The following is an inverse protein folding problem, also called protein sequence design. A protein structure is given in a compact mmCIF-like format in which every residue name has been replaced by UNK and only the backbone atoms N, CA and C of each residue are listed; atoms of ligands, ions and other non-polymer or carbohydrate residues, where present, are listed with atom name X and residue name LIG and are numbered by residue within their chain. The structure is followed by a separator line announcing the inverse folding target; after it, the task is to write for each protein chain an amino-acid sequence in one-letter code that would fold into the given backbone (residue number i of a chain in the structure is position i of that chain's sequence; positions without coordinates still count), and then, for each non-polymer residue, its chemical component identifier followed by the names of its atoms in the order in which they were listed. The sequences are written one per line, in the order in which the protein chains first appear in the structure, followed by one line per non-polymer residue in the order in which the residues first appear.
data_IF_639944739928
#
_entry.id   IF_639944739928
#
_cell.length_a   1.000
_cell.length_b   1.000
_cell.length_c   1.000
_cell.angle_alpha   90.00
_cell.angle_beta   90.00
_cell.angle_gamma   90.00
#
_symmetry.space_group_name_H-M   'P 1'
#
loop_
_entity.id
_entity.type
_entity.pdbx_description
1 polymer ?
#
# COMPACT_ATOMS: atom_id res chain seq x y z
N UNK A 1 32.74 1.90 -27.33
CA UNK A 1 32.70 1.01 -26.01
C UNK A 1 31.13 1.29 -25.47
N UNK A 2 30.66 -0.02 -25.54
CA UNK A 2 28.79 -0.15 -25.08
C UNK A 2 29.54 -0.88 -23.65
N UNK A 3 28.99 -0.19 -22.57
CA UNK A 3 29.04 -0.92 -21.06
C UNK A 3 28.01 -1.44 -21.06
N UNK A 4 27.12 -2.96 -21.43
CA UNK A 4 26.37 -3.59 -21.15
C UNK A 4 26.21 -4.22 -19.34
N UNK A 5 25.55 -3.62 -18.74
CA UNK A 5 25.31 -3.53 -17.65
C UNK A 5 24.58 -5.37 -17.14
N UNK A 6 25.20 -6.20 -17.09
CA UNK A 6 24.67 -7.28 -16.84
C UNK A 6 23.58 -7.41 -15.95
N UNK A 7 22.48 -7.06 -16.24
CA UNK A 7 21.37 -7.38 -15.15
C UNK A 7 21.76 -8.62 -14.31
N UNK A 8 21.58 -8.57 -13.37
CA UNK A 8 21.62 -9.98 -12.48
C UNK A 8 20.50 -10.77 -12.43
N UNK A 9 20.69 -12.25 -13.03
CA UNK A 9 19.47 -12.93 -12.85
C UNK A 9 18.52 -12.41 -11.42
N UNK A 10 17.23 -12.19 -12.23
CA UNK A 10 15.67 -12.29 -10.93
C UNK A 10 16.62 -13.32 -9.88
N UNK A 11 16.92 -12.46 -8.92
CA UNK A 11 17.25 -13.76 -7.47
C UNK A 11 16.49 -14.59 -7.54
N UNK A 12 16.53 -15.48 -7.08
CA UNK A 12 15.54 -16.79 -7.03
C UNK A 12 14.88 -16.56 -5.36
N UNK A 13 13.51 -15.96 -5.72
CA UNK A 13 12.59 -15.49 -4.45
C UNK A 13 12.50 -16.43 -3.68
N UNK A 14 12.58 -15.89 -1.87
CA UNK A 14 12.86 -16.45 -1.09
C UNK A 14 11.62 -18.02 -1.21
N UNK A 15 11.69 -18.85 -0.28
CA UNK A 15 10.86 -20.20 0.07
C UNK A 15 9.43 -19.74 -0.22
N UNK A 16 8.97 -20.37 -1.35
CA UNK A 16 7.08 -20.11 -1.04
C UNK A 16 6.59 -21.25 -0.33
N UNK A 17 6.47 -20.87 0.72
CA UNK A 17 5.40 -22.53 1.48
C UNK A 17 3.98 -21.66 1.66
N UNK A 18 3.64 -22.88 1.48
CA UNK A 18 1.93 -22.63 1.64
C UNK A 18 1.21 -21.60 2.67
N UNK A 19 2.06 -21.77 3.81
CA UNK A 19 1.71 -20.93 4.94
C UNK A 19 2.79 -19.45 4.33
N UNK A 20 3.48 -19.33 4.04
CA UNK A 20 4.20 -17.57 3.79
C UNK A 20 3.34 -17.50 2.47
N UNK A 21 2.63 -17.70 1.53
CA UNK A 21 2.02 -17.23 0.16
C UNK A 21 0.83 -16.70 1.41
N UNK A 22 0.20 -17.70 2.34
CA UNK A 22 -1.37 -17.42 2.87
C UNK A 22 -1.34 -16.02 4.00
N UNK A 23 0.21 -16.45 4.45
CA UNK A 23 0.28 -14.70 5.51
C UNK A 23 0.48 -13.16 4.62
N UNK A 24 1.43 -13.75 3.81
CA UNK A 24 1.28 -12.15 2.45
C UNK A 24 0.12 -12.21 2.23
N UNK A 25 -0.56 -13.30 1.47
CA UNK A 25 -2.19 -12.56 1.08
C UNK A 25 -3.15 -12.02 1.90
N UNK A 26 -2.71 -12.38 3.15
CA UNK A 26 -3.98 -11.67 4.15
C UNK A 26 -3.39 -10.43 4.54
N UNK A 27 -2.07 -9.82 4.21
CA UNK A 27 -1.64 -8.54 4.96
C UNK A 27 -1.75 -8.15 3.44
N UNK A 28 -1.17 -8.11 2.31
CA UNK A 28 -2.28 -7.49 1.33
C UNK A 28 -3.81 -7.01 0.92
N UNK A 29 -4.65 -8.31 1.30
CA UNK A 29 -6.12 -8.14 1.63
C UNK A 29 -5.99 -6.81 2.87
N UNK A 30 -5.61 -7.23 3.53
CA UNK A 30 -6.10 -6.38 4.38
C UNK A 30 -5.69 -4.32 4.37
N UNK A 31 -4.60 -4.72 3.72
CA UNK A 31 -4.12 -3.37 3.29
C UNK A 31 -5.42 -2.44 2.00
N UNK A 32 -5.25 -3.71 0.84
CA UNK A 32 -6.11 -3.12 0.21
C UNK A 32 -7.92 -2.70 0.33
N UNK A 33 -8.36 -3.57 1.69
CA UNK A 33 -9.73 -2.91 2.20
C UNK A 33 -9.04 -2.12 2.58
N UNK A 34 -8.22 -1.57 3.19
CA UNK A 34 -8.02 -0.16 4.03
C UNK A 34 -7.80 0.73 2.83
N UNK A 35 -6.88 0.53 1.74
CA UNK A 35 -6.88 1.89 1.14
C UNK A 35 -8.17 1.88 -0.02
N UNK A 36 -8.95 0.93 -0.21
CA UNK A 36 -10.18 0.87 -0.75
C UNK A 36 -11.62 1.39 -0.07
N UNK A 37 -11.34 1.64 1.46
CA UNK A 37 -12.11 2.51 1.83
C UNK A 37 -11.79 3.87 1.86
N UNK A 38 -10.46 4.25 2.11
CA UNK A 38 -10.14 5.48 1.79
C UNK A 38 -10.69 6.02 1.18
N UNK A 39 -10.35 5.53 -0.30
CA UNK A 39 -10.32 5.69 -1.83
C UNK A 39 -12.06 6.42 -2.17
N UNK A 40 -12.57 5.12 -0.93
CA UNK A 40 -14.08 5.44 -1.58
C UNK A 40 -14.46 6.33 -0.16
N UNK A 41 -14.07 6.84 0.51
CA UNK A 41 -14.55 8.20 1.62
C UNK A 41 -14.05 9.45 0.93
N UNK A 42 -14.72 10.04 0.87
CA UNK A 42 -14.56 11.55 -0.13
C UNK A 42 -13.91 12.60 0.59
N UNK A 43 -12.84 12.72 -0.19
CA UNK A 43 -11.40 13.81 0.21
C UNK A 43 -10.25 13.55 0.34
N UNK A 44 -9.89 12.23 0.12
CA UNK A 44 -8.35 11.51 0.09
C UNK A 44 -8.27 10.81 -1.51
N UNK A 45 -6.79 10.76 -1.51
CA UNK A 45 -6.51 10.45 -2.89
C UNK A 45 -5.21 9.83 -2.45
N UNK A 46 -5.02 8.49 -3.08
CA UNK A 46 -4.26 7.66 -2.54
C UNK A 46 -3.23 7.56 -4.11
N UNK A 47 -2.15 7.44 -4.26
CA UNK A 47 -0.75 6.90 -5.15
C UNK A 47 0.06 6.47 -4.58
N UNK A 48 0.81 5.63 -5.34
CA UNK A 48 2.04 4.51 -4.86
C UNK A 48 3.09 5.41 -4.53
N UNK A 49 3.45 6.90 -5.03
CA UNK A 49 4.60 8.10 -4.96
C UNK A 49 4.19 9.17 -3.42
N UNK A 50 3.10 8.97 -3.19
CA UNK A 50 2.45 10.01 -2.39
C UNK A 50 1.67 9.20 -0.86
N UNK A 51 1.54 7.93 -1.52
CA UNK A 51 0.89 7.35 -0.09
C UNK A 51 -1.02 7.69 -0.04
N UNK A 52 -1.63 8.07 0.64
CA UNK A 52 -2.87 9.07 1.06
C UNK A 52 -2.55 10.13 0.76
N UNK A 53 -1.96 10.92 0.26
CA UNK A 53 -1.46 11.99 0.03
C UNK A 53 -2.36 13.01 1.43
N UNK A 54 -2.29 12.86 2.37
CA UNK A 54 -2.49 13.33 4.00
C UNK A 54 -1.61 14.70 4.11
N UNK A 55 -1.88 15.60 3.39
CA UNK A 55 -1.67 17.51 3.71
C UNK A 55 -2.20 18.22 4.75
N UNK A 56 -1.35 19.08 5.08
CA UNK A 56 -1.89 20.05 6.14
C UNK A 56 -4.01 20.65 5.76
N UNK A 57 -3.89 20.46 4.76
CA UNK A 57 -5.03 21.42 3.82
C UNK A 57 -6.22 20.03 4.22
N UNK A 58 -5.80 18.61 4.14
CA UNK A 58 -6.55 17.22 4.19
C UNK A 58 -6.91 16.89 5.48
N UNK A 59 -6.23 17.91 6.58
CA UNK A 59 -6.24 17.08 7.72
C UNK A 59 -7.62 17.17 8.75
N UNK A 60 -8.28 18.05 8.37
CA UNK A 60 -9.48 17.68 8.55
C UNK A 60 -10.61 16.75 8.27
N UNK A 61 -10.12 16.36 6.92
CA UNK A 61 -11.09 14.84 6.72
C UNK A 61 -10.21 13.70 7.27
N UNK A 62 -8.78 14.04 7.45
CA UNK A 62 -8.01 12.50 8.64
C UNK A 62 -8.76 12.75 9.88
N UNK A 63 -9.03 13.93 10.95
CA UNK A 63 -9.81 14.10 11.86
C UNK A 63 -11.02 13.02 11.73
N UNK A 64 -11.96 13.98 10.98
CA UNK A 64 -13.14 12.93 10.54
C UNK A 64 -13.63 11.75 10.56
N UNK A 65 -12.33 11.23 8.96
CA UNK A 65 -12.46 9.85 9.29
C UNK A 65 -11.59 9.24 10.52
N UNK A 66 -11.02 9.39 11.67
CA UNK A 66 -10.96 8.96 12.81
C UNK A 66 -11.78 8.65 13.66
N UNK A 67 -12.55 9.65 13.97
CA UNK A 67 -13.88 9.61 14.32
C UNK A 67 -14.95 8.74 14.13
N UNK A 68 -14.89 8.31 12.79
CA UNK A 68 -16.02 7.42 12.51
C UNK A 68 -15.53 5.95 12.56
N UNK A 69 -14.03 5.73 12.62
CA UNK A 69 -13.24 4.73 12.43
C UNK A 69 -12.77 4.28 13.67
N UNK A 70 -12.72 5.01 14.75
CA UNK A 70 -12.63 4.55 16.56
C UNK A 70 -14.04 4.58 16.95
N UNK A 71 -15.50 3.72 16.87
CA UNK A 71 -16.41 4.33 16.84
C UNK A 71 -16.97 2.64 16.20
#
# INVERSE_FOLDING_TARGET
NAVTIALSPPGRGGTKTMKICRDKWKRLRSTYDTVKKICNTSGFTYSEDSGADIKDVSEHIWVDYMKVSLW
#
